data_IF_692060013540
#
_entry.id   IF_692060013540
#
_cell.length_a   1.000
_cell.length_b   1.000
_cell.length_c   1.000
_cell.angle_alpha   90.00
_cell.angle_beta   90.00
_cell.angle_gamma   90.00
#
_symmetry.space_group_name_H-M   'P 1'
#
loop_
_entity.id
_entity.type
_entity.pdbx_description
1 polymer ?
#
# COMPACT_ATOMS: atom_id res chain seq x y z
N UNK A 1 -0.98 1.52 -2.35
CA UNK A 1 -2.26 0.51 -2.59
C UNK A 1 -1.74 0.58 -3.84
N UNK A 2 -2.79 -0.28 -4.91
CA UNK A 2 -3.21 -1.21 -6.03
C UNK A 2 -3.07 0.19 -7.11
N UNK A 3 -4.51 -0.04 -7.20
CA UNK A 3 -4.90 1.61 -7.74
C UNK A 3 -4.51 3.24 -7.41
N UNK A 4 -3.94 3.69 -7.39
CA UNK A 4 -2.81 4.54 -7.32
C UNK A 4 -3.82 6.18 -7.18
N UNK A 5 -4.30 5.84 -8.63
CA UNK A 5 -5.20 7.03 -8.86
C UNK A 5 -6.72 7.12 -8.25
N UNK A 6 -6.95 6.17 -8.32
CA UNK A 6 -8.20 5.94 -7.22
C UNK A 6 -7.83 6.78 -5.56
N UNK A 7 -6.79 6.26 -5.25
CA UNK A 7 -6.18 6.70 -3.73
C UNK A 7 -6.26 7.84 -3.89
N UNK A 8 -5.64 8.66 -5.07
CA UNK A 8 -5.23 10.30 -4.76
C UNK A 8 -6.74 10.72 -4.70
N UNK A 9 -7.57 10.56 -5.72
CA UNK A 9 -8.89 10.90 -5.89
C UNK A 9 -9.65 10.73 -4.36
N UNK A 10 -9.43 9.92 -4.12
CA UNK A 10 -9.51 9.62 -2.56
C UNK A 10 -9.18 10.51 -1.62
N UNK A 11 -7.82 10.23 -1.36
CA UNK A 11 -7.79 11.42 -0.38
C UNK A 11 -7.86 12.93 -0.97
N UNK A 12 -7.76 13.10 -2.00
CA UNK A 12 -8.21 14.55 -2.78
C UNK A 12 -9.90 14.96 -1.97
N UNK A 13 -10.87 14.14 -2.24
CA UNK A 13 -12.20 13.89 -1.09
C UNK A 13 -12.09 13.89 0.21
N UNK A 14 -10.71 13.89 1.04
CA UNK A 14 -11.20 13.35 2.23
C UNK A 14 -11.07 12.57 2.52
N UNK A 15 -11.02 11.27 1.79
CA UNK A 15 -11.35 9.94 1.99
C UNK A 15 -10.28 9.27 2.35
N UNK A 16 -10.11 8.06 3.47
CA UNK A 16 -8.86 7.59 4.01
C UNK A 16 -7.74 8.30 4.87
N UNK A 17 -7.71 9.29 4.88
CA UNK A 17 -6.70 10.19 5.52
C UNK A 17 -6.29 9.89 6.65
N UNK A 18 -5.44 9.32 7.06
CA UNK A 18 -4.77 8.83 8.48
C UNK A 18 -3.02 9.78 8.26
N UNK A 19 -2.98 10.41 9.27
CA UNK A 19 -1.80 10.96 9.66
C UNK A 19 -0.40 10.03 9.70
N UNK A 20 -0.84 8.39 10.11
CA UNK A 20 0.58 7.59 10.23
C UNK A 20 0.71 7.73 8.89
N UNK A 21 0.09 7.94 7.86
CA UNK A 21 0.15 7.43 6.21
C UNK A 21 0.37 8.59 5.52
N UNK A 22 1.02 9.42 6.23
CA UNK A 22 1.31 10.99 5.26
C UNK A 22 1.99 10.77 4.60
N UNK A 23 3.39 10.48 4.46
CA UNK A 23 4.24 10.44 3.48
C UNK A 23 4.10 9.92 2.33
N UNK A 24 3.70 8.69 2.80
CA UNK A 24 2.74 7.96 1.50
C UNK A 24 1.61 8.54 0.94
N UNK A 25 0.64 9.46 1.23
CA UNK A 25 -0.11 10.25 0.65
C UNK A 25 0.17 11.66 -0.06
N UNK A 26 1.11 12.28 0.60
CA UNK A 26 1.63 13.30 -0.05
C UNK A 26 2.83 12.87 -1.55
N UNK A 27 3.36 11.51 -1.28
CA UNK A 27 3.46 10.87 -2.30
C UNK A 27 2.94 10.23 -3.28
N UNK A 28 1.31 9.80 -3.20
CA UNK A 28 0.63 9.46 -4.12
C UNK A 28 0.12 10.72 -4.88
N UNK A 29 -0.41 11.96 -4.50
CA UNK A 29 -0.52 13.02 -5.05
C UNK A 29 0.43 13.25 -5.68
N UNK A 30 2.09 13.77 -4.97
CA UNK A 30 2.67 14.26 -5.88
C UNK A 30 3.04 13.48 -7.34
N UNK A 31 2.87 12.31 -7.22
CA UNK A 31 2.47 11.12 -8.39
C UNK A 31 1.37 11.50 -9.34
N UNK A 32 0.26 11.99 -8.86
CA UNK A 32 -0.78 12.02 -9.31
C UNK A 32 -0.85 13.85 -10.08
N UNK A 33 -0.43 14.30 -9.60
CA UNK A 33 0.11 15.95 -10.20
C UNK A 33 0.52 15.69 -11.53
N UNK A 34 1.72 15.43 -10.97
CA UNK A 34 2.87 15.05 -12.07
C UNK A 34 2.68 14.40 -12.95
N UNK A 35 1.78 13.28 -13.39
CA UNK A 35 1.01 12.56 -14.23
C UNK A 35 0.17 13.30 -15.08
N UNK A 36 -0.74 14.51 -14.40
CA UNK A 36 -1.32 15.36 -14.91
C UNK A 36 -0.71 16.31 -16.00
N UNK A 37 0.88 16.21 -15.75
CA UNK A 37 1.25 17.58 -16.23
C UNK A 37 2.31 18.66 -15.85
N UNK A 38 1.39 18.70 -14.14
CA UNK A 38 1.79 19.85 -13.57
C UNK A 38 3.79 19.58 -13.01
N UNK A 39 4.00 20.64 -13.23
CA UNK A 39 6.12 20.71 -12.69
C UNK A 39 6.27 21.09 -11.45
N UNK A 40 6.87 20.75 -10.67
CA UNK A 40 7.51 20.31 -8.94
C UNK A 40 7.14 21.42 -8.43
N UNK A 41 6.98 22.63 -9.01
CA UNK A 41 6.35 23.64 -8.13
C UNK A 41 4.83 24.03 -7.92
N UNK A 42 4.05 23.56 -9.20
CA UNK A 42 2.47 23.69 -9.20
C UNK A 42 2.49 22.60 -8.38
N UNK A 43 3.06 21.51 -8.24
CA UNK A 43 2.52 20.16 -7.68
C UNK A 43 2.59 20.70 -5.94
N UNK A 44 3.87 20.91 -5.50
CA UNK A 44 3.69 21.34 -4.30
C UNK A 44 2.92 22.46 -4.19
N UNK A 45 2.26 23.62 -4.49
CA UNK A 45 1.53 24.05 -4.12
C UNK A 45 -0.04 23.79 -4.27
N UNK A 46 0.01 22.41 -5.33
CA UNK A 46 -1.28 21.96 -4.75
C UNK A 46 -1.27 20.78 -4.00
N UNK A 47 -0.44 20.55 -3.18
CA UNK A 47 -0.11 19.69 -2.10
C UNK A 47 -0.34 20.25 -0.54
N UNK A 48 0.05 21.58 -0.62
CA UNK A 48 -0.48 22.66 0.35
C UNK A 48 -1.56 22.82 0.70
N UNK A 49 -2.23 23.03 -0.82
CA UNK A 49 -3.28 23.39 -0.78
C UNK A 49 -4.47 22.77 -0.63
N UNK A 50 -4.78 21.70 -0.68
CA UNK A 50 -4.93 20.19 -0.27
C UNK A 50 -4.73 19.86 1.31
N UNK A 51 -3.47 19.52 1.68
CA UNK A 51 -3.26 19.96 3.11
C UNK A 51 -4.09 20.48 3.90
N UNK A 52 -4.74 22.18 3.43
CA UNK A 52 -4.86 22.94 3.63
C UNK A 52 -6.46 22.80 4.20
N UNK A 53 -7.10 22.41 2.98
CA UNK A 53 -8.55 22.21 2.34
C UNK A 53 -9.23 21.15 3.57
N UNK A 54 -8.19 20.25 4.10
CA UNK A 54 -7.85 19.27 5.02
C UNK A 54 -7.65 19.43 6.36
N UNK A 55 -7.12 20.43 6.53
CA UNK A 55 -6.80 21.07 8.14
C UNK A 55 -5.62 20.28 8.90
N UNK A 56 -4.91 19.69 7.68
CA UNK A 56 -3.72 19.38 7.93
C UNK A 56 -2.23 20.32 8.06
N UNK A 57 -1.00 19.87 8.73
CA UNK A 57 -0.22 20.83 8.82
C UNK A 57 0.58 19.27 8.43
N UNK A 58 1.15 19.81 7.60
CA UNK A 58 2.49 19.46 7.05
C UNK A 58 3.74 20.19 6.66
N UNK A 59 4.03 21.47 6.91
CA UNK A 59 5.04 22.22 6.64
C UNK A 59 6.20 22.31 7.26
N UNK A 60 6.48 21.59 8.50
CA UNK A 60 7.53 21.21 9.35
C UNK A 60 7.59 19.93 9.24
N UNK A 61 7.15 18.83 9.16
CA UNK A 61 6.65 17.55 9.29
C UNK A 61 7.06 16.73 8.50
N UNK A 62 7.14 17.23 7.33
CA UNK A 62 7.76 16.38 5.95
C UNK A 62 8.02 17.54 5.26
N UNK A 63 9.47 17.09 4.62
CA UNK A 63 10.17 17.41 3.01
C UNK A 63 9.17 17.05 2.17
N UNK A 64 8.32 18.03 1.77
CA UNK A 64 7.66 17.97 0.53
C UNK A 64 8.42 18.19 -0.64
N UNK A 65 9.82 19.14 -0.49
CA UNK A 65 10.74 19.03 -1.63
C UNK A 65 10.94 17.37 -2.15
N UNK A 66 11.40 16.88 -1.07
CA UNK A 66 12.14 15.93 -0.81
C UNK A 66 11.35 14.59 -2.02
N UNK A 67 9.78 14.43 -1.00
CA UNK A 67 8.75 13.29 -1.73
C UNK A 67 8.65 13.85 -3.29
N UNK A 68 8.29 14.74 -3.77
CA UNK A 68 8.21 15.44 -5.16
C UNK A 68 9.38 15.33 -6.05
N UNK A 69 10.43 15.01 -5.34
CA UNK A 69 11.54 14.68 -6.58
C UNK A 69 11.46 13.57 -6.60
N UNK A 70 11.36 12.86 -4.99
CA UNK A 70 11.51 11.33 -5.21
C UNK A 70 10.56 10.79 -6.18
N UNK A 71 9.05 11.35 -6.35
CA UNK A 71 8.02 10.93 -6.87
C UNK A 71 8.06 10.86 -8.47
N UNK A 72 8.84 12.15 -8.74
CA UNK A 72 9.37 12.82 -10.20
C UNK A 72 10.36 11.82 -11.12
N UNK A 73 11.47 10.84 -10.21
CA UNK A 73 12.48 9.87 -10.72
C UNK A 73 11.90 8.90 -9.75
N UNK A 74 10.66 8.48 -9.54
CA UNK A 74 10.20 6.99 -9.65
C UNK A 74 9.58 7.20 -11.44
N UNK A 75 10.27 6.21 -12.09
CA UNK A 75 10.44 6.12 -13.32
C UNK A 75 8.74 4.61 -13.18
N UNK A 76 8.20 4.11 -12.55
CA UNK A 76 7.01 3.86 -12.73
C UNK A 76 5.39 5.40 -12.79
N UNK A 77 5.05 4.89 -13.77
CA UNK A 77 3.95 4.97 -13.95
C UNK A 77 3.20 5.26 -12.55
N UNK A 78 1.94 6.11 -12.46
CA UNK A 78 0.73 6.40 -11.86
C UNK A 78 0.16 4.96 -12.14
N UNK A 79 -0.20 3.73 -11.20
CA UNK A 79 -1.21 2.83 -11.48
C UNK A 79 -2.51 3.21 -11.40
N UNK A 80 -3.16 3.21 -12.68
CA UNK A 80 -4.55 3.40 -12.58
C UNK A 80 -5.50 2.29 -12.97
N UNK A 81 -5.05 1.22 -13.89
CA UNK A 81 -6.41 0.37 -14.10
C UNK A 81 -5.78 -1.07 -14.19
N UNK A 82 -5.03 -1.26 -12.99
CA UNK A 82 -5.10 -3.15 -12.37
C UNK A 82 -6.20 -3.54 -12.18
N UNK A 83 -6.78 -3.94 -12.73
CA UNK A 83 -7.96 -5.48 -12.97
C UNK A 83 -7.78 -6.29 -11.98
N UNK A 84 -7.45 -6.69 -10.69
CA UNK A 84 -7.17 -7.33 -9.68
C UNK A 84 -8.43 -8.59 -10.00
N UNK A 85 -8.09 -9.48 -10.28
CA UNK A 85 -8.93 -10.84 -10.52
C UNK A 85 -8.61 -11.76 -9.36
N UNK A 86 -9.61 -12.41 -8.86
CA UNK A 86 -9.63 -13.14 -7.39
C UNK A 86 -10.67 -14.59 -8.11
N UNK A 87 -10.04 -15.82 -8.07
CA UNK A 87 -10.71 -16.81 -8.43
C UNK A 87 -11.36 -17.48 -7.53
N UNK A 88 -12.28 -18.17 -7.63
CA UNK A 88 -12.88 -19.65 -6.50
C UNK A 88 -11.46 -20.11 -6.11
N UNK A 89 -10.93 -20.84 -6.55
CA UNK A 89 -9.13 -21.44 -6.03
C UNK A 89 -8.94 -20.17 -4.52
N UNK A 90 -9.13 -19.18 -5.05
CA UNK A 90 -8.20 -18.59 -3.97
C UNK A 90 -8.89 -17.98 -3.35
N UNK A 91 -10.28 -18.14 -3.09
CA UNK A 91 -11.10 -17.70 -2.00
C UNK A 91 -11.14 -18.88 -1.07
N UNK A 92 -11.61 -20.45 -1.64
CA UNK A 92 -11.10 -21.45 -1.14
C UNK A 92 -9.67 -21.84 -0.24
N UNK A 93 -8.79 -21.43 -1.01
CA UNK A 93 -7.07 -21.75 -0.55
C UNK A 93 -6.99 -20.26 0.64
N UNK A 94 -7.94 -19.26 1.09
CA UNK A 94 -8.08 -18.61 1.92
C UNK A 94 -9.04 -19.03 2.92
N UNK A 95 -10.53 -20.03 2.52
CA UNK A 95 -11.34 -20.03 3.39
C UNK A 95 -10.63 -21.41 4.48
N UNK A 96 -9.74 -22.29 3.48
CA UNK A 96 -9.18 -23.59 3.90
C UNK A 96 -7.91 -23.28 5.03
N UNK A 97 -7.48 -22.20 5.62
CA UNK A 97 -6.31 -21.95 5.94
C UNK A 97 -7.24 -20.96 7.50
N UNK A 98 -8.06 -20.33 7.47
CA UNK A 98 -8.30 -18.88 8.26
C UNK A 98 -9.40 -19.47 8.05
N UNK A 99 -10.33 -19.31 9.50
CA UNK A 99 -11.89 -18.92 10.22
C UNK A 99 -12.25 -17.56 10.23
N UNK A 100 -11.51 -16.63 10.74
CA UNK A 100 -11.65 -15.59 11.37
C UNK A 100 -11.81 -14.49 10.25
N UNK A 101 -13.28 -13.60 10.26
CA UNK A 101 -13.36 -12.60 8.93
C UNK A 101 -12.28 -11.56 8.89
N UNK A 102 -11.58 -10.94 9.94
CA UNK A 102 -10.63 -10.28 9.86
C UNK A 102 -8.93 -11.00 8.83
N UNK A 103 -8.56 -11.97 9.77
CA UNK A 103 -7.75 -12.75 9.04
C UNK A 103 -7.74 -12.75 7.29
N UNK A 104 -8.82 -13.51 7.01
CA UNK A 104 -9.51 -13.67 5.83
C UNK A 104 -9.66 -12.12 4.85
N UNK A 105 -9.70 -11.34 5.36
CA UNK A 105 -10.07 -10.22 4.93
C UNK A 105 -8.57 -9.80 4.66
N UNK A 106 -7.37 -10.02 5.60
CA UNK A 106 -5.90 -9.23 5.18
C UNK A 106 -5.51 -10.40 4.47
N UNK A 107 -5.37 -11.52 4.77
CA UNK A 107 -4.78 -12.47 3.44
C UNK A 107 -5.98 -12.25 1.97
N UNK A 108 -7.04 -11.84 1.18
CA UNK A 108 -7.78 -11.29 0.38
C UNK A 108 -6.74 -10.20 0.05
N UNK A 109 -6.73 -8.98 1.36
CA UNK A 109 -5.68 -7.73 1.01
C UNK A 109 -4.38 -8.16 0.36
N UNK A 110 -3.95 -8.93 0.99
CA UNK A 110 -1.98 -9.68 0.47
C UNK A 110 -2.52 -10.44 -0.49
N UNK A 111 -3.29 -11.20 -1.22
CA UNK A 111 -3.10 -11.80 -2.60
C UNK A 111 -3.56 -10.63 -3.57
N UNK A 112 -4.36 -9.83 -2.96
CA UNK A 112 -4.37 -8.29 -4.16
C UNK A 112 -3.22 -7.63 -4.64
N UNK A 113 -2.38 -7.48 -3.35
CA UNK A 113 -1.55 -6.73 -3.44
C UNK A 113 0.00 -7.51 -4.01
N UNK A 114 0.01 -8.95 -4.07
CA UNK A 114 0.84 -9.67 -4.62
C UNK A 114 0.32 -9.83 -6.18
N UNK A 115 -0.58 -10.34 -6.57
CA UNK A 115 -1.37 -9.99 -7.98
C UNK A 115 -1.29 -8.52 -8.47
N UNK A 116 -0.44 -7.39 -7.63
CA UNK A 116 -0.58 -6.14 -8.71
C UNK A 116 1.01 -6.10 -8.56
N UNK A 117 1.95 -6.43 -7.48
CA UNK A 117 2.52 -6.19 -7.36
C UNK A 117 4.10 -6.64 -7.67
N UNK A 118 3.57 -8.24 -6.98
CA UNK A 118 4.63 -9.16 -6.93
C UNK A 118 5.41 -9.52 -7.92
N UNK A 119 6.68 -9.96 -8.03
CA UNK A 119 7.53 -10.27 -9.04
C UNK A 119 7.42 -11.71 -9.05
N UNK A 120 8.52 -12.09 -10.45
CA UNK A 120 8.11 -13.83 -10.35
C UNK A 120 8.33 -14.58 -9.41
N UNK A 121 9.23 -14.29 -8.65
CA UNK A 121 9.30 -15.15 -7.33
C UNK A 121 8.31 -14.98 -6.49
N UNK A 122 7.07 -14.43 -6.37
CA UNK A 122 5.90 -13.81 -5.67
C UNK A 122 6.69 -12.81 -4.48
N UNK A 123 7.36 -12.51 -4.51
CA UNK A 123 8.21 -11.43 -3.48
C UNK A 123 7.67 -9.97 -4.25
N UNK A 124 6.89 -9.12 -3.25
CA UNK A 124 6.29 -7.88 -3.24
C UNK A 124 6.79 -7.10 -1.70
N UNK A 125 7.09 -5.58 -2.09
CA UNK A 125 6.93 -4.94 -0.65
C UNK A 125 5.67 -4.65 0.01
N UNK A 126 5.72 -4.63 1.32
CA UNK A 126 4.49 -3.78 1.49
C UNK A 126 5.04 -2.92 3.02
N UNK A 127 3.89 -1.96 2.79
CA UNK A 127 4.60 -0.84 4.11
C UNK A 127 3.02 -1.72 5.42
N UNK A 128 3.00 -2.37 6.13
CA UNK A 128 2.02 -2.78 6.93
C UNK A 128 1.33 -1.69 7.97
N UNK A 129 1.66 -0.34 7.91
CA UNK A 129 0.70 1.04 8.67
C UNK A 129 -0.47 1.14 6.96
N UNK A 130 0.23 0.99 5.98
CA UNK A 130 -0.52 1.46 4.92
C UNK A 130 -1.98 -0.02 4.41
N UNK A 131 -1.19 -0.69 4.41
CA UNK A 131 -2.00 -1.92 4.59
C UNK A 131 -2.91 -2.14 5.35
N UNK A 132 -2.57 -1.99 7.10
CA UNK A 132 -3.29 -1.91 7.48
C UNK A 132 -4.58 -1.19 7.72
N UNK A 133 -4.17 0.61 7.14
CA UNK A 133 -4.96 1.50 6.56
C UNK A 133 -6.48 0.82 5.40
N UNK A 134 -5.50 0.51 4.86
CA UNK A 134 -6.30 0.20 3.37
C UNK A 134 -7.59 -1.11 3.89
N UNK A 135 -6.78 -2.09 4.55
CA UNK A 135 -7.78 -3.09 5.02
C UNK A 135 -8.84 -2.56 6.18
N UNK A 136 -8.78 -1.89 6.68
CA UNK A 136 -9.38 -1.48 8.05
C UNK A 136 -9.55 -1.96 9.31
N UNK A 137 -7.74 -2.17 9.50
CA UNK A 137 -7.75 -3.06 10.66
C UNK A 137 -6.59 -2.27 11.16
N UNK A 138 -6.70 -2.25 12.15
CA UNK A 138 -6.05 -1.46 13.43
C UNK A 138 -4.14 -1.99 13.27
N UNK A 139 -3.22 -0.87 13.19
CA UNK A 139 -2.07 -1.69 13.09
C UNK A 139 -1.11 -2.23 14.17
N UNK A 140 -2.07 -2.26 14.87
CA UNK A 140 -1.38 -3.25 16.30
C UNK A 140 -1.88 -4.66 16.01
N UNK A 141 -2.92 -4.90 16.10
CA UNK A 141 -3.68 -6.05 15.64
C UNK A 141 -2.82 -6.74 14.57
N UNK A 142 -2.88 -5.72 13.47
CA UNK A 142 -1.82 -6.19 12.03
C UNK A 142 -0.82 -6.80 12.16
N UNK A 143 0.15 -6.14 13.21
CA UNK A 143 1.66 -6.78 13.55
C UNK A 143 1.47 -8.16 14.32
N UNK A 144 0.80 -8.08 15.26
CA UNK A 144 0.99 -8.61 16.46
C UNK A 144 0.17 -9.89 16.15
N UNK A 145 -1.20 -9.70 15.60
CA UNK A 145 -2.31 -10.71 15.62
C UNK A 145 -2.27 -11.43 13.95
N UNK A 146 -2.77 -10.31 12.95
CA UNK A 146 -2.88 -11.24 11.62
C UNK A 146 -1.76 -11.62 10.94
N UNK A 147 -0.73 -10.76 10.52
CA UNK A 147 0.40 -11.32 10.04
C UNK A 147 1.37 -12.30 10.59
N UNK A 148 1.60 -12.70 11.75
CA UNK A 148 1.69 -13.42 12.55
C UNK A 148 1.18 -14.43 12.08
N UNK A 149 -0.47 -14.89 12.24
CA UNK A 149 -1.29 -15.92 11.80
C UNK A 149 -0.77 -16.40 10.32
N UNK A 150 -0.78 -15.16 9.20
CA UNK A 150 -0.59 -15.41 8.00
C UNK A 150 0.31 -16.10 7.48
N UNK A 151 1.91 -15.86 8.29
CA UNK A 151 3.00 -16.29 8.35
C UNK A 151 2.94 -18.04 8.86
N UNK A 152 2.57 -18.34 10.03
CA UNK A 152 2.28 -19.61 10.95
C UNK A 152 1.18 -20.44 9.85
N UNK A 153 0.59 -20.59 9.23
CA UNK A 153 -0.34 -20.94 8.38
C UNK A 153 0.50 -20.77 6.49
N UNK A 154 1.63 -20.26 6.46
CA UNK A 154 2.30 -20.41 5.43
C UNK A 154 1.51 -20.21 4.06
N UNK A 155 0.98 -18.71 4.46
CA UNK A 155 0.25 -17.97 3.03
C UNK A 155 1.18 -16.76 3.08
N UNK A 156 2.16 -16.12 3.65
CA UNK A 156 3.23 -15.81 3.37
C UNK A 156 4.53 -15.78 4.26
N UNK A 157 5.32 -15.37 3.31
CA UNK A 157 6.56 -15.60 3.93
C UNK A 157 7.19 -14.13 4.37
N UNK A 158 7.74 -13.68 5.71
CA UNK A 158 8.57 -12.23 5.80
C UNK A 158 10.04 -12.45 5.07
N UNK A 159 10.39 -11.73 4.28
CA UNK A 159 11.86 -11.60 3.73
C UNK A 159 12.72 -11.01 4.29
N UNK A 160 13.83 -11.56 4.84
CA UNK A 160 14.66 -11.06 5.77
C UNK A 160 15.74 -10.59 4.80
N UNK A 161 15.76 -9.00 4.36
CA UNK A 161 16.46 -8.70 3.30
C UNK A 161 17.90 -8.83 4.32
N UNK A 162 18.96 -9.26 3.63
CA UNK A 162 20.74 -8.79 4.53
C UNK A 162 20.89 -7.14 3.98
N UNK A 163 20.37 -6.83 3.02
CA UNK A 163 20.51 -5.15 2.61
C UNK A 163 19.76 -4.46 4.01
N UNK A 164 18.82 -4.97 4.79
CA UNK A 164 18.76 -3.89 6.36
C UNK A 164 20.15 -3.36 6.62
N UNK A 165 20.60 -4.40 6.69
CA UNK A 165 22.11 -4.08 7.46
C UNK A 165 23.03 -2.76 6.40
N UNK A 166 22.94 -2.79 5.03
CA UNK A 166 23.60 -1.96 4.10
C UNK A 166 23.27 -0.78 3.41
N UNK A 167 21.75 -0.48 3.49
CA UNK A 167 21.03 0.76 3.13
C UNK A 167 20.60 1.35 4.17
N UNK A 168 21.20 1.26 5.50
CA UNK A 168 21.08 1.92 6.78
C UNK A 168 22.36 2.93 6.41
N UNK A 169 23.45 2.87 5.28
CA UNK A 169 24.67 3.70 5.41
C UNK A 169 24.23 4.66 4.29
N UNK A 170 23.61 4.08 3.29
CA UNK A 170 23.64 5.36 1.86
C UNK A 170 22.55 6.81 2.38
N UNK A 171 21.95 6.65 3.25
CA UNK A 171 20.79 7.50 2.92
C UNK A 171 21.22 8.54 4.65
N UNK A 172 22.53 7.96 5.33
CA UNK A 172 22.92 8.80 6.70
C UNK A 172 23.18 10.84 6.70
N UNK A 173 23.07 10.94 5.38
CA UNK A 173 23.69 12.41 5.04
C UNK A 173 21.93 12.84 5.06
N UNK A 174 20.59 12.47 5.03
CA UNK A 174 19.68 13.36 4.89
C UNK A 174 18.88 13.04 6.06
N UNK A 175 19.16 14.15 7.03
CA UNK A 175 19.04 14.47 8.35
C UNK A 175 17.16 14.49 8.55
N UNK A 176 16.60 13.57 8.87
CA UNK A 176 15.66 13.35 9.76
C UNK A 176 15.43 11.88 9.55
N UNK A 177 15.80 11.21 11.17
CA UNK A 177 15.83 10.18 11.42
C UNK A 177 14.41 9.11 11.85
N UNK A 178 13.57 10.46 11.93
CA UNK A 178 11.71 9.68 12.28
C UNK A 178 10.85 9.57 11.23
N UNK A 179 11.42 9.38 9.92
CA UNK A 179 10.53 9.02 8.55
C UNK A 179 10.86 7.93 7.83
N UNK A 180 11.20 6.76 8.64
CA UNK A 180 11.55 5.76 7.11
C UNK A 180 9.80 4.34 7.89
N UNK A 181 9.33 4.91 6.51
CA UNK A 181 8.20 3.62 6.21
C UNK A 181 9.41 2.33 5.85
N UNK A 182 9.38 1.56 7.10
CA UNK A 182 10.40 0.62 6.55
C UNK A 182 9.49 -0.33 5.80
N UNK A 183 9.51 -0.35 4.36
CA UNK A 183 8.90 -1.01 3.55
C UNK A 183 9.41 -2.52 4.16
N UNK A 184 9.10 -3.33 4.40
CA UNK A 184 8.95 -5.10 4.68
C UNK A 184 9.06 -5.45 2.80
N UNK A 185 9.37 -6.46 3.09
CA UNK A 185 9.28 -7.58 1.91
C UNK A 185 8.64 -8.83 1.92
N UNK A 186 7.39 -9.66 1.43
CA UNK A 186 7.34 -10.54 1.85
C UNK A 186 6.64 -11.10 0.58
N UNK A 187 6.71 -12.76 0.72
CA UNK A 187 6.72 -13.86 -0.34
C UNK A 187 5.29 -14.17 -0.46
N UNK A 188 4.67 -13.94 -1.35
CA UNK A 188 3.43 -14.95 -1.46
C UNK A 188 3.37 -16.43 -1.73
N UNK A 189 3.10 -17.12 -0.98
CA UNK A 189 3.45 -18.98 -0.63
C UNK A 189 2.49 -19.67 -1.38
N UNK A 190 0.82 -18.94 -1.93
CA UNK A 190 0.27 -19.55 -2.27
C UNK A 190 0.19 -18.97 -3.90
N UNK A 191 -0.59 -19.44 -4.96
CA UNK A 191 -0.94 -19.12 -6.66
C UNK A 191 -1.31 -17.82 -6.31
N UNK A 192 -0.93 -16.78 -7.57
CA UNK A 192 -1.43 -15.72 -7.28
C UNK A 192 -1.60 -15.47 -8.70
N UNK A 193 -1.71 -16.06 -9.15
CA UNK A 193 -2.00 -15.87 -11.10
C UNK A 193 -3.49 -14.86 -11.14
N UNK A 194 -2.93 -13.88 -11.75
CA UNK A 194 -4.10 -12.44 -11.91
C UNK A 194 -5.80 -12.96 -12.76
N UNK A 195 -6.09 -14.13 -12.31
CA UNK A 195 -7.38 -14.66 -12.83
C UNK A 195 -8.47 -15.00 -11.73
N UNK A 196 -9.99 -15.24 -12.65
CA UNK A 196 -11.08 -15.09 -11.79
C UNK A 196 -11.92 -13.88 -11.94
N UNK A 197 -13.18 -14.16 -11.22
CA UNK A 197 -14.01 -13.72 -11.64
C UNK A 197 -14.57 -12.35 -10.85
N UNK A 198 -14.32 -12.85 -9.63
CA UNK A 198 -14.41 -11.26 -8.85
C UNK A 198 -13.37 -10.23 -8.73
N UNK A 199 -13.84 -9.45 -8.97
CA UNK A 199 -12.76 -8.03 -9.10
C UNK A 199 -12.19 -7.07 -8.26
N UNK A 200 -11.49 -6.80 -8.01
CA UNK A 200 -10.91 -5.29 -7.01
C UNK A 200 -11.24 -3.94 -7.87
N UNK A 201 -11.68 -3.62 -8.00
CA UNK A 201 -12.62 -2.40 -8.64
C UNK A 201 -12.45 -1.19 -7.11
N UNK A 202 -11.56 -0.16 -7.56
CA UNK A 202 -10.66 1.28 -6.75
C UNK A 202 -10.52 1.13 -5.76
N UNK A 203 -10.00 -0.33 -5.48
CA UNK A 203 -9.24 -0.75 -4.06
C UNK A 203 -10.58 -0.96 -3.09
N UNK A 204 -11.96 -0.74 -3.45
CA UNK A 204 -12.73 -1.10 -2.35
C UNK A 204 -12.71 -2.89 -1.97
N UNK A 205 -11.94 -3.37 -1.37
CA UNK A 205 -11.47 -4.49 -0.08
C UNK A 205 -12.40 -4.99 0.29
N UNK A 206 -13.72 -4.05 0.80
CA UNK A 206 -14.82 -4.51 1.49
C UNK A 206 -16.00 -5.10 0.59
N UNK A 207 -16.11 -4.18 -0.49
CA UNK A 207 -17.00 -4.75 -1.59
C UNK A 207 -16.86 -5.89 -2.32
N UNK A 208 -15.27 -6.43 -2.17
CA UNK A 208 -14.51 -7.63 -2.87
C UNK A 208 -14.89 -9.14 -2.03
N UNK A 209 -14.50 -8.14 -0.76
CA UNK A 209 -14.93 -9.32 0.70
C UNK A 209 -15.79 -10.14 1.02
N UNK A 210 -17.05 -8.83 0.97
CA UNK A 210 -18.53 -9.22 1.04
C UNK A 210 -19.48 -10.26 -0.64
N UNK A 211 -18.36 -10.05 -1.21
CA UNK A 211 -18.84 -10.83 -2.59
C UNK A 211 -17.72 -11.79 -2.64
N UNK A 212 -16.82 -12.45 -2.26
CA UNK A 212 -16.17 -13.75 -2.23
C UNK A 212 -16.25 -14.48 -0.76
N UNK A 213 -16.93 -13.71 0.51
CA UNK A 213 -16.84 -14.69 1.60
C UNK A 213 -18.65 -14.83 2.33
N UNK A 214 -19.20 -13.86 1.83
CA UNK A 214 -20.52 -13.88 2.35
C UNK A 214 -21.77 -14.52 1.33
#
# INVERSE_FOLDING_TARGET
MINEVALAENLLNGVGINKKCMYSHIYTLAKYYLSQGNDEAETRKLIFTWAGQQKIWIADEYNVNQIIYKARHDGRSIRDKDIIRVSKDDIEAIKARFDGKKVRKAALGLLCTAKAIADQDGIFPLSLVSFSNWVGIGSTQMCEKYMPELIMFEYVQKIQSEEQKTTSWKFQWAGNSNIKSKSNSYKILVPFKNEGEYLLKHNDLDALYDECFQ
#
